data_IF_885201777693
#
_entry.id   IF_885201777693
#
_cell.length_a   1.000
_cell.length_b   1.000
_cell.length_c   1.000
_cell.angle_alpha   90.00
_cell.angle_beta   90.00
_cell.angle_gamma   90.00
#
_symmetry.space_group_name_H-M   'P 1'
#
loop_
_entity.id
_entity.type
_entity.pdbx_description
1 polymer ?
#
# COMPACT_ATOMS: atom_id res chain seq x y z
N UNK A 1 73.60 7.41 11.86
CA UNK A 1 71.90 6.77 12.88
C UNK A 1 70.51 7.73 12.16
N UNK A 2 70.64 6.72 10.45
CA UNK A 2 69.04 6.86 9.87
C UNK A 2 68.32 6.06 9.34
N UNK A 3 68.69 4.18 10.19
CA UNK A 3 67.64 3.34 10.14
C UNK A 3 66.46 3.19 10.69
N UNK A 4 66.47 3.62 11.91
CA UNK A 4 65.45 3.91 13.01
C UNK A 4 63.84 4.36 12.63
N UNK A 5 63.95 5.71 12.11
CA UNK A 5 62.74 7.06 11.87
C UNK A 5 61.97 5.95 10.73
N UNK A 6 62.54 5.31 9.56
CA UNK A 6 61.35 4.79 8.33
C UNK A 6 60.96 3.30 8.90
N UNK A 7 61.12 2.69 9.72
CA UNK A 7 60.60 1.85 10.34
C UNK A 7 58.58 2.11 10.98
N UNK A 8 58.76 2.62 11.53
CA UNK A 8 57.67 3.32 12.44
C UNK A 8 56.78 3.94 11.41
N UNK A 9 57.49 4.41 10.52
CA UNK A 9 56.24 5.28 9.44
C UNK A 9 55.62 4.19 8.75
N UNK A 10 55.63 3.43 8.21
CA UNK A 10 55.59 2.23 7.71
C UNK A 10 54.49 1.24 8.20
N UNK A 11 54.68 1.32 9.57
CA UNK A 11 53.52 0.23 10.53
C UNK A 11 52.95 1.67 10.53
N UNK A 12 52.64 2.80 11.04
CA UNK A 12 51.24 3.47 10.80
C UNK A 12 50.75 3.71 9.64
N UNK A 13 51.35 3.66 8.96
CA UNK A 13 50.28 3.28 7.18
C UNK A 13 49.98 2.48 7.37
N UNK A 14 50.47 1.06 7.46
CA UNK A 14 49.84 -0.16 7.37
C UNK A 14 48.48 -0.37 8.67
N UNK A 15 48.69 0.37 10.11
CA UNK A 15 47.54 0.45 10.53
C UNK A 15 46.24 1.25 10.13
N UNK A 16 47.04 2.50 9.71
CA UNK A 16 45.74 3.27 9.58
C UNK A 16 45.01 2.70 8.29
N UNK A 17 45.67 2.21 6.83
CA UNK A 17 45.30 1.75 6.40
C UNK A 17 43.91 0.24 6.41
N UNK A 18 44.65 -0.29 8.16
CA UNK A 18 44.06 -1.44 8.06
C UNK A 18 42.82 -1.03 8.77
N UNK A 19 42.86 0.06 9.55
CA UNK A 19 41.69 0.92 9.95
C UNK A 19 40.71 1.19 9.25
N UNK A 20 40.89 1.49 7.98
CA UNK A 20 40.07 2.24 7.37
C UNK A 20 40.01 1.30 6.19
N UNK A 21 40.20 -0.06 6.10
CA UNK A 21 39.85 -1.74 5.38
C UNK A 21 38.70 -2.49 6.45
N UNK A 22 39.27 -2.24 7.60
CA UNK A 22 38.04 -2.72 8.92
C UNK A 22 36.66 -1.83 8.64
N UNK A 23 36.91 -0.69 8.53
CA UNK A 23 35.84 0.46 8.79
C UNK A 23 35.19 0.38 7.29
N UNK A 24 35.71 -0.39 6.01
CA UNK A 24 34.95 -0.34 4.66
C UNK A 24 34.41 -1.88 5.02
N UNK A 25 34.58 -2.85 5.41
CA UNK A 25 33.73 -4.27 6.10
C UNK A 25 32.38 -3.78 6.38
N UNK A 26 32.30 -2.90 7.77
CA UNK A 26 31.55 -2.01 8.27
C UNK A 26 30.33 -1.53 7.66
N UNK A 27 30.81 -0.64 6.36
CA UNK A 27 30.25 0.06 5.83
C UNK A 27 29.20 -0.75 4.73
N UNK A 28 30.44 -1.57 3.89
CA UNK A 28 29.65 -2.61 3.35
C UNK A 28 28.14 -3.47 3.79
N UNK A 29 28.60 -4.20 5.07
CA UNK A 29 27.86 -4.61 6.10
C UNK A 29 26.10 -4.04 6.59
N UNK A 30 26.73 -2.92 6.52
CA UNK A 30 25.83 -1.86 6.62
C UNK A 30 24.78 -1.63 5.43
N UNK A 31 24.94 -1.02 4.76
CA UNK A 31 24.59 -1.07 3.34
C UNK A 31 24.44 -2.18 2.66
N UNK A 32 24.57 -3.20 3.13
CA UNK A 32 23.84 -4.72 2.57
C UNK A 32 22.67 -4.66 3.39
N UNK A 33 22.64 -4.67 4.61
CA UNK A 33 21.86 -4.75 5.47
C UNK A 33 20.38 -3.68 5.30
N UNK A 34 20.65 -2.46 4.92
CA UNK A 34 19.55 -1.41 4.37
C UNK A 34 19.26 -2.01 3.30
N UNK A 35 19.90 -2.39 2.45
CA UNK A 35 19.23 -2.98 0.91
C UNK A 35 18.50 -4.33 1.37
N UNK A 36 18.67 -4.81 2.33
CA UNK A 36 17.84 -6.18 2.09
C UNK A 36 16.87 -5.67 3.05
N UNK A 37 16.58 -5.00 3.97
CA UNK A 37 15.42 -3.67 4.24
C UNK A 37 14.75 -3.32 3.57
N UNK A 38 14.93 -2.73 2.79
CA UNK A 38 14.59 -1.88 1.50
C UNK A 38 13.46 -2.53 0.68
N UNK A 39 14.65 -3.72 0.28
CA UNK A 39 14.09 -4.77 -0.97
C UNK A 39 13.00 -5.29 0.10
N UNK A 40 12.76 -6.28 1.44
CA UNK A 40 11.79 -6.64 2.28
C UNK A 40 10.64 -5.52 1.80
N UNK A 41 11.03 -4.43 2.05
CA UNK A 41 9.70 -3.52 2.42
C UNK A 41 8.77 -3.55 1.49
N UNK A 42 9.41 -3.17 -0.18
CA UNK A 42 9.73 -2.94 -1.37
C UNK A 42 8.47 -4.16 -1.86
N UNK A 43 8.65 -5.31 -1.38
CA UNK A 43 8.20 -6.58 -1.78
C UNK A 43 7.07 -7.01 -0.69
N UNK A 44 6.62 -6.79 0.53
CA UNK A 44 5.70 -6.71 1.37
C UNK A 44 4.94 -5.82 0.55
N UNK A 45 5.41 -4.24 0.39
CA UNK A 45 4.38 -3.66 -0.13
C UNK A 45 3.21 -4.25 -1.49
N UNK A 46 4.51 -4.71 -2.47
CA UNK A 46 3.80 -5.42 -3.49
C UNK A 46 2.99 -6.58 -2.89
N UNK A 47 3.19 -7.23 -2.04
CA UNK A 47 2.32 -8.45 -1.71
C UNK A 47 1.03 -7.55 -0.98
N UNK A 48 0.69 -6.85 -0.10
CA UNK A 48 0.27 -5.78 0.05
C UNK A 48 -1.01 -5.28 -1.20
N UNK A 49 -0.22 -4.99 -2.03
CA UNK A 49 -0.93 -4.67 -3.24
C UNK A 49 -1.94 -5.36 -4.05
N UNK A 50 -1.54 -6.85 -4.00
CA UNK A 50 -2.44 -7.71 -4.27
C UNK A 50 -3.91 -8.23 -3.15
N UNK A 51 -4.86 -8.16 -4.33
CA UNK A 51 -6.08 -8.42 -3.31
C UNK A 51 -6.03 -9.77 -3.79
N UNK A 52 -6.73 -10.55 -2.40
CA UNK A 52 -7.35 -11.82 -2.32
C UNK A 52 -8.39 -12.17 -3.49
N UNK A 53 -8.32 -13.45 -4.23
CA UNK A 53 -8.99 -13.37 -5.21
C UNK A 53 -10.41 -13.57 -4.99
N UNK A 54 -11.09 -13.78 -3.64
CA UNK A 54 -12.20 -13.65 -3.51
C UNK A 54 -12.64 -12.13 -3.53
N UNK A 55 -11.72 -11.41 -3.09
CA UNK A 55 -12.14 -9.93 -2.94
C UNK A 55 -12.09 -9.42 -4.45
N UNK A 56 -11.44 -9.62 -5.06
CA UNK A 56 -11.69 -9.63 -6.71
C UNK A 56 -12.98 -9.96 -7.01
N UNK A 57 -13.38 -10.82 -6.76
CA UNK A 57 -14.34 -11.84 -7.57
C UNK A 57 -15.52 -10.92 -6.37
N UNK A 58 -15.62 -10.60 -5.09
CA UNK A 58 -16.90 -9.61 -4.73
C UNK A 58 -17.04 -8.47 -5.51
N UNK A 59 -15.68 -7.51 -5.51
CA UNK A 59 -16.07 -6.55 -6.52
C UNK A 59 -16.76 -6.49 -7.81
N UNK A 60 -15.96 -7.59 -8.64
CA UNK A 60 -16.29 -7.44 -10.20
C UNK A 60 -17.89 -7.88 -10.26
N UNK A 61 -18.59 -9.00 -9.43
CA UNK A 61 -20.17 -9.38 -9.05
C UNK A 61 -20.53 -8.27 -8.79
N UNK A 62 -20.15 -7.17 -7.58
CA UNK A 62 -20.99 -5.67 -7.02
C UNK A 62 -20.91 -5.07 -7.74
N UNK A 63 -20.44 -5.02 -9.10
CA UNK A 63 -20.07 -4.26 -10.36
C UNK A 63 -21.09 -4.53 -11.62
N UNK A 64 -21.35 -5.58 -11.41
CA UNK A 64 -22.72 -6.07 -12.17
C UNK A 64 -24.01 -5.62 -11.62
N UNK A 65 -23.53 -6.00 -10.41
CA UNK A 65 -24.94 -5.54 -9.69
C UNK A 65 -24.95 -4.06 -9.24
N UNK A 66 -24.37 -3.25 -9.48
CA UNK A 66 -24.24 -1.90 -9.67
C UNK A 66 -25.17 -1.17 -10.70
N UNK A 67 -25.16 -1.56 -11.68
CA UNK A 67 -25.81 -1.30 -13.10
C UNK A 67 -27.42 -1.34 -12.99
N UNK A 68 -27.59 -1.96 -12.13
CA UNK A 68 -29.53 -2.17 -11.55
C UNK A 68 -29.58 -1.22 -10.65
N UNK A 69 -28.77 -0.28 -10.58
CA UNK A 69 -28.95 0.70 -9.07
C UNK A 69 -29.31 1.94 -9.99
N UNK A 70 -30.21 2.92 -9.60
CA UNK A 70 -30.69 4.47 -9.58
C UNK A 70 -29.47 5.13 -8.85
N UNK A 71 -28.91 6.21 -9.25
CA UNK A 71 -28.60 7.60 -8.65
C UNK A 71 -29.36 8.49 -8.85
N UNK A 72 -30.02 8.82 -7.56
CA UNK A 72 -31.04 9.72 -7.39
C UNK A 72 -30.51 10.91 -7.46
N UNK A 73 -29.54 11.13 -6.69
CA UNK A 73 -29.10 12.44 -6.37
C UNK A 73 -26.82 12.30 -6.03
N UNK A 74 -26.75 13.36 -6.79
CA UNK A 74 -24.91 13.38 -6.83
C UNK A 74 -25.49 14.64 -5.63
N UNK A 75 -24.32 14.45 -4.50
CA UNK A 75 -24.83 15.55 -3.50
C UNK A 75 -23.30 16.33 -3.69
N UNK A 76 -22.49 15.50 -3.69
CA UNK A 76 -20.88 16.44 -3.90
C UNK A 76 -20.02 14.85 -4.99
N UNK A 77 -18.84 15.69 -4.86
CA UNK A 77 -17.77 14.46 -5.54
C UNK A 77 -17.58 13.60 -5.10
N UNK A 78 -17.83 13.09 -3.65
CA UNK A 78 -17.78 11.57 -3.07
C UNK A 78 -19.23 11.74 -2.20
N UNK A 79 -20.32 12.29 -2.44
CA UNK A 79 -21.23 12.03 -1.93
C UNK A 79 -22.39 11.47 -2.43
N UNK A 80 -23.24 10.27 -2.89
CA UNK A 80 -24.20 9.75 -3.28
C UNK A 80 -25.38 9.24 -3.16
N UNK A 81 -26.07 9.71 -3.28
CA UNK A 81 -27.83 8.58 -3.08
C UNK A 81 -27.87 7.71 -4.12
N UNK A 82 -27.82 6.39 -3.44
CA UNK A 82 -28.59 5.14 -4.07
C UNK A 82 -29.79 4.92 -3.78
N UNK A 83 -31.12 4.90 -4.92
CA UNK A 83 -32.19 3.74 -4.90
C UNK A 83 -32.11 2.67 -5.66
N UNK A 84 -32.58 1.55 -4.40
CA UNK A 84 -33.00 0.35 -4.62
C UNK A 84 -33.90 -0.34 -3.94
N UNK A 85 -34.72 -0.97 -4.79
CA UNK A 85 -36.07 -1.39 -4.38
C UNK A 85 -36.77 -0.34 -3.54
N UNK A 86 -37.04 0.87 -3.59
CA UNK A 86 -37.78 1.53 -2.89
C UNK A 86 -36.87 2.18 -1.63
N UNK A 87 -36.39 1.60 -1.45
CA UNK A 87 -34.34 2.19 -0.36
C UNK A 87 -33.52 3.36 -0.82
N UNK A 88 -33.78 4.33 -0.04
CA UNK A 88 -32.68 4.99 -0.14
C UNK A 88 -31.69 4.97 0.49
N UNK A 89 -30.18 5.00 0.24
CA UNK A 89 -28.98 4.73 0.31
C UNK A 89 -28.28 5.89 0.54
N UNK A 90 -27.61 6.53 1.76
CA UNK A 90 -26.28 7.31 1.34
C UNK A 90 -25.04 6.53 1.39
N UNK A 91 -24.36 6.68 0.65
CA UNK A 91 -22.86 6.55 0.03
C UNK A 91 -21.54 7.76 0.12
N UNK A 92 -20.80 7.67 0.90
CA UNK A 92 -19.11 8.41 0.84
C UNK A 92 -18.20 7.76 0.28
N UNK A 93 -17.97 7.67 -0.54
CA UNK A 93 -16.96 7.34 -1.18
C UNK A 93 -15.28 7.94 -0.82
N UNK A 94 -15.10 9.13 0.32
CA UNK A 94 -13.98 9.45 0.61
C UNK A 94 -13.72 8.72 1.99
N UNK A 95 -15.14 8.54 2.91
CA UNK A 95 -15.05 7.61 4.08
C UNK A 95 -14.84 6.11 3.62
N UNK A 96 -15.18 5.46 2.20
CA UNK A 96 -15.55 4.23 2.40
C UNK A 96 -16.86 4.13 3.05
N UNK A 97 -17.81 4.43 2.81
CA UNK A 97 -19.01 4.23 4.09
C UNK A 97 -20.12 4.44 2.82
N UNK A 98 -21.21 3.42 3.82
CA UNK A 98 -22.43 3.24 3.27
C UNK A 98 -23.23 3.13 4.38
N UNK A 99 -24.69 3.71 4.15
CA UNK A 99 -25.92 4.09 5.10
C UNK A 99 -26.45 2.31 5.15
N UNK A 100 -25.83 1.10 4.60
CA UNK A 100 -26.23 -0.38 4.34
C UNK A 100 -25.07 -0.85 5.70
N UNK A 101 -24.13 -0.07 5.81
CA UNK A 101 -23.00 -0.34 6.73
C UNK A 101 -22.48 -1.62 6.25
N UNK A 102 -22.90 -2.42 5.50
CA UNK A 102 -21.76 -3.04 5.00
C UNK A 102 -20.35 -3.10 4.56
N UNK A 103 -20.06 -1.81 3.93
CA UNK A 103 -18.93 -0.96 3.85
C UNK A 103 -17.85 -0.84 4.95
N UNK A 104 -18.30 -0.36 5.82
CA UNK A 104 -17.58 -0.10 6.81
C UNK A 104 -17.63 -1.44 7.89
N UNK A 105 -18.18 -2.23 7.85
CA UNK A 105 -18.49 -3.54 8.82
C UNK A 105 -17.18 -4.59 8.50
N UNK A 106 -17.51 -4.83 6.76
CA UNK A 106 -16.86 -5.99 5.69
C UNK A 106 -15.75 -5.57 5.25
N UNK A 107 -15.03 -3.64 5.65
CA UNK A 107 -13.54 -3.33 4.66
C UNK A 107 -14.06 -3.76 3.02
N UNK A 108 -14.80 -3.90 2.47
CA UNK A 108 -15.23 -4.09 1.39
C UNK A 108 -16.50 -2.95 0.40
N UNK A 109 -16.20 -2.27 -0.76
CA UNK A 109 -17.15 -1.64 -1.59
C UNK A 109 -18.79 -2.44 -1.51
N UNK A 110 -20.18 -2.15 -0.71
CA UNK A 110 -21.00 -2.72 -1.22
C UNK A 110 -21.86 -2.28 -2.74
N UNK A 111 -22.75 -3.26 -3.27
CA UNK A 111 -23.23 -2.74 -4.16
C UNK A 111 -23.86 -0.91 -4.40
N UNK A 112 -24.15 -0.48 -3.59
CA UNK A 112 -23.94 0.47 -3.36
C UNK A 112 -22.61 1.38 -3.55
N UNK A 113 -22.29 1.38 -2.86
CA UNK A 113 -20.43 1.61 -3.00
C UNK A 113 -19.56 1.54 -4.03
N UNK A 114 -20.03 0.26 -4.66
CA UNK A 114 -19.24 0.13 -6.14
C UNK A 114 -20.21 0.84 -6.88
N UNK A 115 -21.48 1.15 -7.44
CA UNK A 115 -22.07 1.92 -8.32
C UNK A 115 -21.51 3.37 -7.88
N UNK A 116 -21.59 4.01 -7.25
CA UNK A 116 -20.70 5.33 -6.70
C UNK A 116 -19.38 5.60 -6.71
N UNK A 117 -18.82 5.17 -6.57
CA UNK A 117 -17.30 4.74 -7.25
C UNK A 117 -17.37 4.46 -8.88
N UNK A 118 -17.80 3.69 -9.53
CA UNK A 118 -18.17 3.93 -10.65
C UNK A 118 -18.61 4.93 -11.07
N UNK A 119 -19.54 5.56 -10.49
CA UNK A 119 -19.90 7.05 -11.21
C UNK A 119 -19.03 8.27 -10.87
N UNK A 120 -17.83 7.74 -10.04
CA UNK A 120 -16.74 8.83 -10.07
C UNK A 120 -15.36 8.52 -10.82
N UNK A 121 -15.67 7.09 -11.70
CA UNK A 121 -14.54 6.51 -12.67
C UNK A 121 -13.27 6.12 -11.68
N UNK A 122 -13.68 5.54 -10.00
CA UNK A 122 -13.02 4.92 -9.46
C UNK A 122 -13.21 3.27 -9.63
N UNK A 123 -11.86 2.72 -9.32
CA UNK A 123 -12.05 1.47 -9.39
C UNK A 123 -12.79 0.98 -8.00
N UNK A 124 -14.05 -0.17 -7.78
CA UNK A 124 -13.52 -0.23 -6.16
C UNK A 124 -12.71 -1.12 -5.63
N UNK A 125 -11.62 -1.75 -6.53
CA UNK A 125 -10.96 -2.52 -6.20
C UNK A 125 -9.83 -1.67 -5.16
N UNK A 126 -9.86 -0.46 -5.24
CA UNK A 126 -9.04 0.15 -5.09
C UNK A 126 -9.21 1.08 -3.19
N UNK A 127 -10.66 0.45 -2.97
CA UNK A 127 -10.88 0.73 -1.74
C UNK A 127 -11.63 -0.37 -0.91
N UNK A 128 -10.83 -1.44 -1.13
CA UNK A 128 -10.73 -3.12 -0.05
C UNK A 128 -9.75 -2.23 0.67
N UNK A 129 -10.30 -3.21 2.17
CA UNK A 129 -9.27 -2.58 3.65
C UNK A 129 -8.39 -4.08 3.24
N UNK A 130 -6.54 -3.09 3.65
CA UNK A 130 -5.69 -4.28 3.79
C UNK A 130 -6.10 -5.76 4.07
N UNK A 131 -7.13 -6.08 5.11
CA UNK A 131 -7.20 -7.69 5.28
C UNK A 131 -7.27 -8.18 4.24
N UNK A 132 -8.04 -8.02 3.04
CA UNK A 132 -8.15 -8.86 1.51
C UNK A 132 -7.23 -8.38 1.04
N UNK A 133 -5.86 -8.07 1.43
CA UNK A 133 -4.63 -7.99 0.66
C UNK A 133 -3.57 -9.75 1.30
N UNK A 134 -2.95 -9.89 0.40
CA UNK A 134 -2.56 -10.66 0.27
C UNK A 134 -0.69 -11.11 0.64
#
# INVERSE_FOLDING_TARGET
>A
MIPFVIRFYRFGIFFQLFLIFLDMEWLTLIILRVGIMLFRKEEAEKSQARLTPWAVNHCEGKKFMADLLTCRVRTSRYHFQMTSYGRTDSVNNEDGTCSCRWWYTMGIPCKHGAHALGLANIDPTTRVSEYFTN
#
